data_IF_414394332365
#
_entry.id   IF_414394332365
#
_cell.length_a   1.000
_cell.length_b   1.000
_cell.length_c   1.000
_cell.angle_alpha   90.00
_cell.angle_beta   90.00
_cell.angle_gamma   90.00
#
_symmetry.space_group_name_H-M   'P 1'
#
loop_
_entity.id
_entity.type
_entity.pdbx_description
1 polymer ?
#
# COMPACT_ATOMS: atom_id res chain seq x y z
N UNK A 1 5.01 26.22 44.51
CA UNK A 1 5.56 25.22 44.45
C UNK A 1 4.43 24.58 43.79
N UNK A 2 3.32 24.83 42.21
CA UNK A 2 2.65 24.87 41.23
C UNK A 2 3.50 24.56 39.59
N UNK A 3 3.14 23.49 39.11
CA UNK A 3 3.39 23.12 37.98
C UNK A 3 4.44 22.23 38.06
N UNK A 4 4.32 20.92 38.60
CA UNK A 4 5.20 19.56 38.44
C UNK A 4 4.48 18.68 37.17
N UNK A 5 3.20 18.45 37.23
CA UNK A 5 2.82 17.05 36.11
C UNK A 5 1.52 17.78 35.62
N UNK A 6 1.50 18.69 34.47
CA UNK A 6 0.87 18.69 33.30
C UNK A 6 0.84 17.35 32.25
N UNK A 7 0.78 16.12 32.63
CA UNK A 7 1.26 14.63 31.93
C UNK A 7 0.42 15.50 30.30
N UNK A 8 0.90 15.84 29.88
CA UNK A 8 0.29 15.76 28.19
C UNK A 8 -0.01 14.78 27.40
N UNK A 9 -0.96 13.96 27.84
CA UNK A 9 -1.62 12.97 27.25
C UNK A 9 -1.12 12.61 26.27
N UNK A 10 0.23 11.80 25.90
CA UNK A 10 1.32 11.45 24.67
C UNK A 10 -0.34 10.52 23.90
N UNK A 11 -0.23 11.22 22.63
CA UNK A 11 -0.90 10.59 21.60
C UNK A 11 -0.26 9.12 21.50
N UNK A 12 -1.31 8.52 21.47
CA UNK A 12 -1.03 6.91 20.93
C UNK A 12 -0.84 6.68 19.81
N UNK A 13 0.15 5.64 18.78
CA UNK A 13 0.25 5.19 17.61
C UNK A 13 -1.03 4.88 17.16
N UNK A 14 -2.45 4.43 18.37
CA UNK A 14 -3.65 3.98 17.97
C UNK A 14 -4.81 5.21 17.35
N UNK A 15 -3.96 6.37 18.32
CA UNK A 15 -5.08 7.84 18.09
C UNK A 15 -5.19 8.04 16.84
N UNK A 16 -3.41 8.25 16.08
CA UNK A 16 -3.02 8.52 15.26
C UNK A 16 -3.28 7.67 13.95
N UNK A 17 -3.48 6.25 14.49
CA UNK A 17 -4.41 5.36 13.02
C UNK A 17 -5.36 5.84 12.85
N UNK A 18 -6.45 5.84 14.00
CA UNK A 18 -7.76 6.26 13.38
C UNK A 18 -8.11 7.76 12.90
N UNK A 19 -7.27 8.54 13.47
CA UNK A 19 -7.44 10.12 12.58
C UNK A 19 -7.17 9.92 11.55
N UNK A 20 -6.23 8.94 10.75
CA UNK A 20 -5.88 8.53 9.38
C UNK A 20 -6.52 7.73 8.37
N UNK A 21 -7.42 6.76 9.39
CA UNK A 21 -8.74 6.37 8.73
C UNK A 21 -9.83 6.92 8.50
N UNK A 22 -9.88 7.90 9.26
CA UNK A 22 -11.33 9.00 9.29
C UNK A 22 -10.67 9.73 8.09
N UNK A 23 -9.49 10.76 7.67
CA UNK A 23 -9.04 11.06 6.61
C UNK A 23 -9.16 10.51 5.17
N UNK A 24 -8.97 9.44 5.19
CA UNK A 24 -8.94 8.63 4.19
C UNK A 24 -10.16 8.23 4.12
N UNK A 25 -11.34 7.91 4.60
CA UNK A 25 -12.72 7.31 4.38
C UNK A 25 -13.08 8.93 3.87
N UNK A 26 -12.73 10.58 3.85
CA UNK A 26 -13.24 11.66 4.22
C UNK A 26 -12.40 11.82 2.52
N UNK A 27 -11.67 11.16 1.70
CA UNK A 27 -10.73 11.15 0.78
C UNK A 27 -9.77 12.26 0.87
N UNK A 28 -9.31 13.19 2.17
CA UNK A 28 -8.44 13.64 2.67
C UNK A 28 -6.71 13.34 3.00
N UNK A 29 -6.62 12.57 1.50
CA UNK A 29 -5.14 12.41 1.77
C UNK A 29 -4.06 12.96 2.02
N UNK A 30 -4.26 14.67 1.69
CA UNK A 30 -2.97 15.19 2.42
C UNK A 30 -2.94 14.93 3.55
N UNK A 31 -4.32 15.04 4.29
CA UNK A 31 -4.30 15.21 5.76
C UNK A 31 -3.83 13.78 6.67
N UNK A 32 -3.98 12.66 5.97
CA UNK A 32 -3.32 11.46 6.50
C UNK A 32 -1.97 11.29 5.92
N UNK A 33 -1.61 11.84 5.13
CA UNK A 33 -0.02 11.93 5.12
C UNK A 33 0.60 12.63 5.73
N UNK A 34 0.01 13.97 6.11
CA UNK A 34 0.06 14.87 7.57
C UNK A 34 0.61 14.31 8.62
N UNK A 35 -0.65 13.26 8.91
CA UNK A 35 -0.44 12.87 10.12
C UNK A 35 0.73 11.70 10.46
N UNK A 36 0.55 11.30 9.55
CA UNK A 36 1.73 9.83 9.94
C UNK A 36 3.20 10.69 9.64
N UNK A 37 3.71 11.89 8.65
CA UNK A 37 4.94 12.29 8.87
C UNK A 37 4.73 13.11 10.11
N UNK A 38 4.17 13.55 10.81
CA UNK A 38 4.29 14.40 12.10
C UNK A 38 4.18 13.17 13.12
N UNK A 39 3.79 12.23 13.54
CA UNK A 39 3.97 11.21 13.85
C UNK A 39 5.39 10.52 13.85
N UNK A 40 5.83 10.05 13.33
CA UNK A 40 7.18 9.63 12.83
C UNK A 40 8.49 10.75 13.14
N UNK A 41 8.29 11.95 12.42
CA UNK A 41 8.95 12.69 13.19
C UNK A 41 9.37 12.86 14.31
N UNK A 42 8.27 12.24 15.07
CA UNK A 42 8.51 12.16 16.86
C UNK A 42 9.28 11.35 17.32
N UNK A 43 9.08 10.30 16.85
CA UNK A 43 9.29 8.88 17.32
C UNK A 43 11.07 8.74 17.22
N UNK A 44 11.36 8.01 18.72
CA UNK A 44 12.87 7.98 18.52
C UNK A 44 13.66 7.58 17.55
N UNK A 45 12.68 6.21 16.89
CA UNK A 45 13.35 5.35 15.46
C UNK A 45 12.38 5.37 14.66
N UNK A 46 12.30 6.30 13.95
CA UNK A 46 11.31 6.51 12.64
C UNK A 46 11.28 5.06 11.38
N UNK A 47 10.38 4.98 11.11
CA UNK A 47 9.97 3.95 10.09
C UNK A 47 11.00 4.65 8.65
N UNK A 48 11.80 3.52 8.07
CA UNK A 48 12.66 3.94 6.71
C UNK A 48 13.94 4.42 6.80
N UNK A 49 14.87 4.09 6.47
CA UNK A 49 16.44 4.51 5.95
C UNK A 49 16.49 5.67 5.39
N UNK A 50 17.09 6.96 5.85
CA UNK A 50 16.63 7.87 5.14
C UNK A 50 16.01 8.80 4.70
N UNK A 51 14.52 8.83 5.32
CA UNK A 51 13.59 9.19 5.47
C UNK A 51 13.70 10.56 6.47
N UNK A 52 13.63 11.92 5.77
CA UNK A 52 13.55 13.10 6.37
C UNK A 52 12.11 13.17 6.89
N UNK A 53 11.85 12.74 7.72
CA UNK A 53 10.20 12.57 8.92
C UNK A 53 9.73 14.16 9.05
N UNK A 54 11.12 14.99 9.63
CA UNK A 54 10.97 16.20 9.96
C UNK A 54 10.20 17.08 8.90
N UNK A 55 10.95 17.14 7.52
CA UNK A 55 10.75 17.83 6.26
C UNK A 55 9.83 16.77 5.04
N UNK A 56 8.87 16.15 5.48
CA UNK A 56 8.05 15.03 4.65
C UNK A 56 7.82 15.41 3.92
N UNK A 57 7.00 17.02 4.61
CA UNK A 57 6.11 18.06 3.82
C UNK A 57 6.29 18.55 2.77
N UNK A 58 7.74 18.52 2.32
CA UNK A 58 8.23 19.38 1.40
C UNK A 58 8.92 18.48 0.36
N UNK A 59 9.12 17.48 0.72
CA UNK A 59 9.83 16.49 -0.23
C UNK A 59 9.42 15.32 -0.80
N UNK A 60 7.93 14.89 -0.06
CA UNK A 60 7.47 13.06 0.00
C UNK A 60 6.03 13.33 -0.58
N UNK A 61 5.29 14.66 -0.26
CA UNK A 61 3.90 14.66 -0.30
C UNK A 61 3.12 14.17 -1.89
N UNK A 62 4.10 14.67 -3.10
CA UNK A 62 3.76 14.04 -4.19
C UNK A 62 3.82 12.45 -4.84
N UNK A 63 4.81 11.48 -4.02
CA UNK A 63 4.97 10.13 -4.10
C UNK A 63 3.35 9.51 -3.31
N UNK A 64 2.99 9.30 -2.65
CA UNK A 64 2.20 9.41 -1.56
C UNK A 64 1.03 9.80 -1.89
N UNK A 65 0.62 11.24 -2.36
CA UNK A 65 -0.40 11.09 -2.67
C UNK A 65 -0.93 10.45 -4.02
N UNK A 66 0.34 10.04 -5.12
CA UNK A 66 -0.35 9.41 -6.38
C UNK A 66 -0.25 8.09 -5.80
N UNK A 67 0.08 7.44 -5.34
CA UNK A 67 0.14 6.05 -4.84
C UNK A 67 -1.59 6.12 -4.03
N UNK A 68 -1.79 6.85 -3.36
CA UNK A 68 -3.18 6.83 -2.50
C UNK A 68 -4.18 7.31 -4.03
N UNK A 69 -4.03 8.18 -4.91
CA UNK A 69 -4.88 8.40 -6.04
C UNK A 69 -5.42 6.83 -6.91
N UNK A 70 -4.10 6.54 -6.93
CA UNK A 70 -3.97 5.06 -7.84
C UNK A 70 -5.06 3.75 -6.95
N UNK A 71 -4.62 3.88 -5.45
CA UNK A 71 -5.79 2.97 -4.46
C UNK A 71 -7.53 2.88 -4.76
N UNK A 72 -7.39 4.32 -4.70
CA UNK A 72 -8.69 5.00 -4.82
C UNK A 72 -9.35 5.08 -5.96
N UNK A 73 -8.39 5.09 -7.32
CA UNK A 73 -9.72 4.74 -7.92
C UNK A 73 -9.01 3.72 -9.06
N UNK A 74 -8.00 3.29 -8.68
CA UNK A 74 -7.87 1.59 -9.55
C UNK A 74 -8.57 0.96 -9.72
N UNK A 75 -8.91 -0.23 -10.59
CA UNK A 75 -9.77 -1.42 -10.17
C UNK A 75 -8.57 -2.39 -10.88
N UNK A 76 -7.78 -3.23 -10.14
CA UNK A 76 -6.71 -4.24 -11.24
C UNK A 76 -8.02 -5.48 -11.31
N UNK A 77 -7.60 -6.09 -12.69
CA UNK A 77 -8.15 -6.87 -12.99
C UNK A 77 -8.16 -8.94 -12.07
N UNK A 78 -7.06 -8.65 -11.48
CA UNK A 78 -7.71 -9.56 -10.20
C UNK A 78 -8.41 -9.43 -8.87
N UNK A 79 -9.28 -8.09 -9.24
CA UNK A 79 -9.88 -7.55 -8.04
C UNK A 79 -11.45 -7.00 -9.22
N UNK A 80 -11.30 -7.93 -10.57
CA UNK A 80 -12.69 -6.84 -11.12
C UNK A 80 -13.77 -7.59 -10.50
N UNK A 81 -14.11 -8.27 -9.76
CA UNK A 81 -15.46 -8.95 -9.44
C UNK A 81 -15.66 -8.60 -7.59
N UNK A 82 -14.60 -7.47 -7.24
CA UNK A 82 -15.03 -7.20 -6.20
C UNK A 82 -15.29 -5.69 -6.11
N UNK A 83 -16.75 -5.13 -5.67
CA UNK A 83 -17.57 -4.37 -5.82
C UNK A 83 -18.16 -3.72 -4.16
N UNK A 84 -18.93 -2.41 -4.66
CA UNK A 84 -19.90 -1.82 -3.91
C UNK A 84 -19.02 -1.59 -2.40
N UNK A 85 -19.56 -1.60 -0.96
CA UNK A 85 -19.08 -1.27 0.15
C UNK A 85 -17.58 -2.03 0.55
N UNK A 86 -17.73 -3.25 0.14
CA UNK A 86 -16.68 -4.37 0.04
C UNK A 86 -15.13 -3.32 -0.68
N UNK A 87 -15.54 -3.22 -1.58
CA UNK A 87 -14.49 -2.77 -2.43
C UNK A 87 -13.86 -1.52 -2.12
N UNK A 88 -14.60 -0.41 -1.21
CA UNK A 88 -14.39 0.40 -0.53
C UNK A 88 -13.72 0.50 0.51
N UNK A 89 -14.02 -0.95 1.50
CA UNK A 89 -13.68 -0.97 2.89
C UNK A 89 -11.84 -1.42 1.92
N UNK A 90 -11.89 -2.34 0.85
CA UNK A 90 -10.30 -2.96 0.72
C UNK A 90 -9.53 -1.59 0.01
N UNK A 91 -10.29 -0.32 -0.36
CA UNK A 91 -9.52 0.54 -0.83
C UNK A 91 -8.80 1.39 0.82
N UNK A 92 -9.53 1.08 1.82
CA UNK A 92 -9.06 1.92 2.96
C UNK A 92 -7.88 1.04 3.46
N UNK A 93 -8.51 -0.28 3.67
CA UNK A 93 -7.28 -1.47 4.05
C UNK A 93 -5.93 -1.17 3.65
N UNK A 94 -5.61 -0.94 2.33
CA UNK A 94 -4.94 -0.83 1.44
C UNK A 94 -4.22 0.22 2.00
N UNK A 95 -5.17 1.57 1.92
CA UNK A 95 -4.37 2.90 1.80
C UNK A 95 -3.35 2.62 3.60
N UNK A 96 -4.28 2.27 4.24
CA UNK A 96 -3.65 2.51 5.58
C UNK A 96 -2.39 1.44 5.84
N UNK A 97 -2.07 0.23 4.97
CA UNK A 97 -0.96 -0.82 4.99
C UNK A 97 -0.19 -0.15 4.06
N UNK A 98 -0.48 0.77 3.07
CA UNK A 98 0.70 1.27 2.39
C UNK A 98 1.46 2.55 3.65
N UNK A 99 0.40 3.29 4.37
CA UNK A 99 1.17 4.48 4.86
C UNK A 99 1.82 4.08 6.03
N UNK A 100 1.17 2.94 6.87
CA UNK A 100 1.76 2.62 8.28
C UNK A 100 2.44 1.52 7.79
N UNK A 101 2.70 0.83 6.92
CA UNK A 101 3.51 -0.21 6.63
C UNK A 101 3.51 -1.81 7.19
N UNK A 102 2.36 -2.00 7.85
CA UNK A 102 1.32 -2.64 8.29
C UNK A 102 1.21 -4.09 7.33
N UNK A 103 1.41 -5.18 8.18
CA UNK A 103 1.02 -6.53 8.07
C UNK A 103 -0.21 -6.50 7.90
N UNK A 104 -1.12 -6.30 8.58
CA UNK A 104 -2.48 -6.39 8.56
C UNK A 104 -3.17 -5.24 8.77
N UNK A 105 -4.20 -4.94 7.43
CA UNK A 105 -5.31 -3.96 7.46
C UNK A 105 -6.28 -4.13 8.58
N UNK A 106 -6.85 -5.81 8.80
CA UNK A 106 -8.11 -6.15 9.39
C UNK A 106 -8.28 -5.21 10.67
N UNK A 107 -6.81 -4.92 11.16
CA UNK A 107 -6.77 -3.93 12.71
C UNK A 107 -7.07 -2.90 12.84
N UNK A 108 -7.80 -2.04 11.83
CA UNK A 108 -8.21 -0.68 11.31
C UNK A 108 -9.72 -0.95 11.10
N UNK A 109 -10.18 -2.26 11.42
CA UNK A 109 -11.71 -2.46 10.89
C UNK A 109 -12.74 -2.53 12.24
N UNK A 110 -14.19 -2.56 12.52
CA UNK A 110 -14.32 -3.41 13.72
C UNK A 110 -14.56 -4.77 13.51
N UNK A 111 -14.73 -5.41 14.70
CA UNK A 111 -14.76 -7.00 14.83
C UNK A 111 -16.00 -7.41 13.79
N UNK A 112 -16.94 -6.75 13.58
CA UNK A 112 -17.97 -7.18 12.89
C UNK A 112 -17.58 -6.97 11.41
N UNK A 113 -17.01 -5.92 10.70
CA UNK A 113 -16.48 -6.08 9.91
C UNK A 113 -15.63 -7.07 9.30
N UNK A 114 -14.75 -7.46 10.05
CA UNK A 114 -14.04 -8.48 10.11
C UNK A 114 -14.05 -9.93 10.06
N UNK A 115 -15.73 -10.18 10.63
CA UNK A 115 -16.28 -11.13 10.76
C UNK A 115 -17.06 -11.16 9.57
N UNK A 116 -17.86 -10.23 8.94
CA UNK A 116 -18.31 -10.49 7.69
C UNK A 116 -17.66 -10.76 6.59
N UNK A 117 -16.40 -10.59 6.69
CA UNK A 117 -14.89 -11.25 5.62
C UNK A 117 -14.79 -12.35 5.58
N UNK A 118 -14.70 -12.82 6.88
CA UNK A 118 -14.05 -14.33 7.22
C UNK A 118 -15.50 -15.19 6.78
N UNK A 119 -16.74 -14.73 6.93
CA UNK A 119 -18.13 -15.38 7.16
C UNK A 119 -18.34 -15.21 5.28
N UNK A 120 -17.72 -14.59 4.47
CA UNK A 120 -17.56 -14.71 2.77
C UNK A 120 -16.47 -15.24 2.46
N UNK A 121 -15.47 -15.77 3.22
CA UNK A 121 -14.70 -17.27 2.70
C UNK A 121 -13.83 -15.55 1.66
N UNK A 122 -13.86 -14.29 2.14
CA UNK A 122 -12.83 -13.60 1.51
C UNK A 122 -11.88 -13.40 2.47
N UNK A 123 -10.33 -13.34 1.86
CA UNK A 123 -9.19 -13.02 2.41
C UNK A 123 -8.89 -11.70 2.78
N UNK A 124 -9.45 -10.38 3.05
CA UNK A 124 -9.63 -9.50 3.02
C UNK A 124 -8.55 -8.80 3.20
N UNK A 125 -7.41 -9.15 3.70
CA UNK A 125 -5.87 -8.98 3.72
C UNK A 125 -4.92 -9.24 2.45
N UNK A 126 -5.01 -10.56 1.99
CA UNK A 126 -4.94 -10.66 0.92
C UNK A 126 -5.59 -9.88 -0.45
N UNK A 127 -6.89 -9.03 -0.56
CA UNK A 127 -7.42 -8.12 -1.02
C UNK A 127 -7.00 -7.08 -1.03
N UNK A 128 -6.58 -6.55 0.09
CA UNK A 128 -6.00 -5.41 0.41
C UNK A 128 -4.36 -5.21 -0.06
N UNK A 129 -3.78 -5.99 -0.01
CA UNK A 129 -2.43 -6.05 -0.35
C UNK A 129 -2.47 -6.26 -1.69
N UNK A 130 -3.27 -7.00 -2.77
CA UNK A 130 -3.25 -7.20 -3.73
C UNK A 130 -3.31 -5.47 -4.64
N UNK A 131 -3.98 -4.83 -4.23
CA UNK A 131 -4.49 -3.19 -4.33
C UNK A 131 -3.39 -2.38 -4.28
N UNK A 132 -3.16 -2.40 -2.90
CA UNK A 132 -1.63 -1.93 -2.61
C UNK A 132 -0.44 -2.22 -3.41
N UNK A 133 0.17 -3.40 -3.67
CA UNK A 133 0.90 -3.91 -4.93
C UNK A 133 0.93 -2.91 -6.14
N UNK A 134 -0.74 -3.16 -6.55
CA UNK A 134 -0.61 -3.30 -8.09
C UNK A 134 -0.38 -1.63 -7.93
N UNK A 135 -1.09 -0.58 -6.90
CA UNK A 135 -1.15 0.78 -7.34
C UNK A 135 0.37 1.50 -6.75
N UNK A 136 1.31 0.50 -6.18
CA UNK A 136 2.74 0.72 -6.10
C UNK A 136 3.27 0.39 -7.61
N UNK A 137 3.04 -1.09 -8.32
CA UNK A 137 3.82 -0.83 -9.88
C UNK A 137 3.49 -0.15 -10.61
N UNK A 138 2.02 0.26 -10.90
CA UNK A 138 2.14 1.59 -11.76
C UNK A 138 2.36 3.01 -11.25
N UNK A 139 2.58 3.31 -9.87
CA UNK A 139 3.43 4.07 -9.81
C UNK A 139 4.97 4.11 -10.06
N UNK A 140 5.58 3.03 -10.00
CA UNK A 140 7.25 2.90 -10.37
C UNK A 140 7.10 2.94 -12.11
N UNK A 141 6.58 1.94 -12.46
CA UNK A 141 6.09 1.58 -14.03
C UNK A 141 6.46 3.33 -14.79
N UNK A 142 5.14 4.02 -13.99
CA UNK A 142 4.82 5.35 -14.52
C UNK A 142 6.44 5.99 -14.45
N UNK A 143 7.09 6.20 -13.31
CA UNK A 143 8.69 7.04 -13.04
C UNK A 143 9.23 6.70 -13.74
N UNK A 144 9.43 5.44 -13.46
CA UNK A 144 10.74 4.10 -15.01
C UNK A 144 10.40 4.94 -16.25
N UNK A 145 9.40 4.87 -16.69
CA UNK A 145 9.04 5.02 -18.11
C UNK A 145 9.46 7.06 -18.28
N UNK A 146 8.81 7.58 -17.46
CA UNK A 146 9.05 9.12 -17.39
C UNK A 146 10.52 9.61 -16.95
N UNK A 147 11.20 9.20 -16.51
CA UNK A 147 12.95 8.73 -16.37
C UNK A 147 13.67 9.20 -17.90
N UNK A 148 13.12 8.06 -18.61
CA UNK A 148 13.65 7.81 -20.10
C UNK A 148 14.81 6.73 -19.86
N UNK A 149 15.27 5.91 -19.05
CA UNK A 149 16.42 5.37 -18.99
C UNK A 149 15.96 4.22 -18.94
N UNK A 150 14.46 3.91 -18.08
CA UNK A 150 14.27 2.19 -17.74
C UNK A 150 13.09 1.79 -19.54
N UNK A 151 13.73 1.36 -19.95
CA UNK A 151 13.22 0.42 -21.43
C UNK A 151 12.16 -1.00 -20.75
N UNK A 152 13.02 -1.57 -20.27
CA UNK A 152 12.38 -2.95 -20.04
C UNK A 152 12.50 -3.50 -18.62
N UNK A 153 11.81 -3.98 -18.10
CA UNK A 153 11.45 -4.77 -17.04
C UNK A 153 11.55 -5.91 -16.76
N UNK A 154 11.82 -7.14 -15.45
CA UNK A 154 12.09 -8.36 -15.29
C UNK A 154 11.18 -8.55 -14.23
N UNK A 155 10.65 -10.00 -14.63
CA UNK A 155 9.69 -9.96 -13.78
C UNK A 155 10.35 -11.38 -12.79
N UNK A 156 10.36 -10.51 -10.92
CA UNK A 156 10.40 -11.06 -10.34
C UNK A 156 9.82 -12.03 -9.28
N UNK A 157 9.52 -13.30 -9.97
CA UNK A 157 8.83 -14.24 -8.49
C UNK A 157 8.82 -14.43 -7.54
N UNK A 158 8.13 -14.51 -6.35
CA UNK A 158 8.57 -14.50 -4.86
C UNK A 158 8.35 -15.87 -4.55
N UNK A 159 9.69 -16.36 -5.07
CA UNK A 159 10.82 -17.80 -4.75
C UNK A 159 9.27 -19.00 -4.98
N UNK A 160 10.21 -19.79 -4.02
CA UNK A 160 9.36 -21.08 -3.64
C UNK A 160 7.86 -20.42 -3.19
N UNK A 161 7.15 -20.10 -2.90
CA UNK A 161 6.05 -19.36 -2.70
C UNK A 161 4.73 -19.33 -3.78
N UNK A 162 5.79 -19.15 -5.03
CA UNK A 162 4.99 -19.04 -6.12
C UNK A 162 3.91 -19.73 -6.54
N UNK A 163 2.45 -19.60 -7.13
CA UNK A 163 1.77 -20.30 -7.86
C UNK A 163 2.61 -20.47 -9.16
N UNK A 164 2.16 -21.74 -10.01
CA UNK A 164 2.70 -22.09 -11.05
C UNK A 164 2.87 -21.05 -12.58
N UNK A 165 1.82 -20.37 -12.44
CA UNK A 165 1.93 -19.30 -13.16
C UNK A 165 3.02 -17.93 -13.06
N UNK A 166 2.85 -17.48 -11.82
CA UNK A 166 4.14 -17.28 -11.37
C UNK A 166 5.34 -17.66 -11.59
N UNK A 167 5.74 -19.05 -11.25
CA UNK A 167 6.82 -19.49 -11.66
C UNK A 167 7.32 -19.30 -12.91
N UNK A 168 6.35 -19.41 -13.84
CA UNK A 168 6.19 -19.21 -15.43
C UNK A 168 6.85 -17.91 -16.02
N UNK A 169 6.50 -16.83 -15.39
CA UNK A 169 6.41 -15.67 -15.38
C UNK A 169 7.75 -15.25 -15.10
N UNK A 170 8.88 -15.88 -14.16
CA UNK A 170 9.72 -15.24 -13.15
C UNK A 170 11.10 -15.80 -14.16
N UNK A 171 11.82 -14.29 -14.06
CA UNK A 171 12.68 -13.61 -15.12
C UNK A 171 12.47 -13.81 -16.34
N UNK A 172 11.10 -13.59 -16.41
CA UNK A 172 10.74 -12.88 -17.99
C UNK A 172 11.34 -11.24 -17.87
N UNK A 173 11.60 -10.80 -19.34
CA UNK A 173 11.62 -9.52 -19.57
C UNK A 173 10.72 -9.30 -20.55
N UNK A 174 10.29 -7.60 -20.28
CA UNK A 174 9.44 -7.23 -21.45
C UNK A 174 9.68 -5.52 -21.29
N UNK A 175 9.46 -5.27 -22.12
CA UNK A 175 9.50 -3.49 -22.47
C UNK A 175 8.52 -2.97 -21.40
N UNK A 176 8.69 -1.99 -20.69
CA UNK A 176 7.86 -1.24 -19.39
C UNK A 176 6.62 -1.50 -19.79
N UNK A 177 6.13 -1.03 -21.46
CA UNK A 177 4.83 -0.80 -21.88
C UNK A 177 3.90 -1.81 -22.24
N UNK A 178 4.35 -3.19 -22.56
CA UNK A 178 4.17 -4.54 -23.25
C UNK A 178 4.29 -5.66 -21.58
N UNK A 179 4.58 -5.06 -20.38
CA UNK A 179 4.97 -6.13 -19.61
C UNK A 179 3.26 -6.06 -18.53
N UNK A 180 2.82 -7.44 -18.35
CA UNK A 180 1.46 -8.06 -17.78
C UNK A 180 1.12 -6.63 -16.32
N UNK A 181 0.05 -6.77 -15.95
CA UNK A 181 -0.66 -6.92 -14.71
C UNK A 181 -0.07 -6.90 -14.01
N UNK A 182 0.75 -6.85 -12.72
CA UNK A 182 0.42 -7.17 -11.41
C UNK A 182 -0.17 -6.49 -10.77
N UNK A 183 -0.55 -7.13 -9.14
CA UNK A 183 -0.45 -8.41 -9.43
C UNK A 183 -1.48 -9.30 -10.81
N UNK A 184 -1.10 -10.89 -11.15
CA UNK A 184 -1.61 -11.12 -12.13
C UNK A 184 -3.33 -11.34 -11.54
N UNK A 185 -4.02 -11.08 -13.06
CA UNK A 185 -5.28 -12.24 -12.58
C UNK A 185 -5.29 -13.54 -12.47
N UNK A 186 -4.37 -14.34 -13.10
CA UNK A 186 -4.30 -15.58 -13.39
C UNK A 186 -3.64 -16.07 -11.85
N UNK A 187 -2.86 -15.54 -10.88
CA UNK A 187 -2.24 -15.67 -9.79
C UNK A 187 -3.51 -16.66 -9.01
N UNK A 188 -2.68 -17.93 -8.24
CA UNK A 188 -3.72 -18.98 -7.02
C UNK A 188 -2.94 -18.43 -5.94
N UNK A 189 -1.87 -17.85 -5.56
CA UNK A 189 -0.93 -18.43 -4.74
C UNK A 189 -2.00 -18.35 -3.66
N UNK A 190 -1.87 -18.61 -2.48
CA UNK A 190 -3.31 -18.47 -1.02
C UNK A 190 -2.83 -17.29 -0.62
N UNK A 191 -1.53 -17.04 -0.29
CA UNK A 191 -1.67 -15.56 -0.08
C UNK A 191 -1.07 -14.13 -0.82
N UNK A 192 -1.95 -14.23 -2.56
CA UNK A 192 -2.01 -13.23 -3.64
C UNK A 192 -0.64 -13.65 -3.95
N UNK A 193 -0.21 -12.69 -5.18
CA UNK A 193 0.86 -12.65 -5.88
C UNK A 193 2.00 -11.69 -5.08
N UNK A 194 3.07 -12.37 -5.09
CA UNK A 194 4.00 -11.65 -4.65
C UNK A 194 5.21 -11.27 -5.57
N UNK A 195 4.90 -11.56 -6.70
CA UNK A 195 5.23 -10.88 -8.26
C UNK A 195 5.84 -9.37 -8.05
N UNK A 196 7.22 -8.96 -8.48
CA UNK A 196 7.26 -7.59 -8.81
C UNK A 196 7.98 -7.22 -9.88
N UNK A 197 7.81 -6.03 -10.06
CA UNK A 197 9.08 -5.26 -11.36
C UNK A 197 10.69 -5.22 -10.63
N UNK A 198 11.38 -5.39 -11.22
CA UNK A 198 12.72 -5.41 -11.40
C UNK A 198 12.84 -4.12 -13.27
N UNK A 199 13.72 -3.06 -12.86
CA UNK A 199 13.65 -2.31 -13.76
C UNK A 199 15.06 -3.25 -14.14
N UNK A 200 15.40 -3.23 -15.67
CA UNK A 200 16.97 -3.20 -16.14
C UNK A 200 17.13 -2.27 -16.51
N UNK A 201 18.74 -1.94 -16.15
CA UNK A 201 19.44 -0.94 -16.78
C UNK A 201 20.40 -1.86 -17.79
N UNK A 202 20.66 -0.97 -19.21
CA UNK A 202 21.52 -1.38 -19.69
C UNK A 202 22.84 -0.64 -19.78
#
# INVERSE_FOLDING_TARGET
>A
MLDFFARKKETTKEDVQNEVFLCLENKDFISAIKKVGDFEAKQPFPRGIGIDWKNYSKSMYSSDLEVLNLIFNSKPLVLKNIEGLLYQKVRLGSALSYLWGSSSATQYFSKEDVSEFKNSNIDFEKLCRLLFFYSKDVYDKKNWSESGFVKSVEILGGGKSCCDYCKEMNGKIFKIDEVPELPFEKCSSVNGCKCSLLAVMD
#
